data_IF_826011801960
#
_entry.id   IF_826011801960
#
_cell.length_a   1.000
_cell.length_b   1.000
_cell.length_c   1.000
_cell.angle_alpha   90.00
_cell.angle_beta   90.00
_cell.angle_gamma   90.00
#
_symmetry.space_group_name_H-M   'P 1'
#
loop_
_entity.id
_entity.type
_entity.pdbx_description
1 polymer ?
#
# COMPACT_ATOMS: atom_id res chain seq x y z
N UNK A 1 -19.13 -10.24 48.49
CA UNK A 1 -18.02 -11.17 48.67
C UNK A 1 -18.04 -11.88 47.17
N UNK A 2 -17.74 -11.39 45.81
CA UNK A 2 -17.30 -12.29 44.70
C UNK A 2 -16.72 -11.48 43.55
N UNK A 3 -15.83 -11.88 43.01
CA UNK A 3 -14.55 -11.38 42.57
C UNK A 3 -14.97 -10.19 41.15
N UNK A 4 -14.53 -9.42 41.49
CA UNK A 4 -14.26 -8.20 40.40
C UNK A 4 -12.94 -8.73 39.64
N UNK A 5 -13.60 -9.02 38.15
CA UNK A 5 -12.97 -9.84 37.17
C UNK A 5 -12.14 -8.51 36.52
N UNK A 6 -11.09 -8.03 36.36
CA UNK A 6 -10.55 -7.56 35.50
C UNK A 6 -10.67 -7.47 34.22
N UNK A 7 -10.99 -6.93 33.33
CA UNK A 7 -11.17 -6.33 31.73
C UNK A 7 -9.07 -5.76 31.59
N UNK A 8 -8.77 -7.23 31.20
CA UNK A 8 -7.32 -6.79 30.21
C UNK A 8 -7.84 -6.52 28.88
N UNK A 9 -8.00 -5.40 28.13
CA UNK A 9 -8.26 -5.28 27.18
C UNK A 9 -6.36 -5.77 26.58
N UNK A 10 -6.72 -6.30 25.85
CA UNK A 10 -5.13 -6.48 24.53
C UNK A 10 -5.35 -5.59 23.79
N UNK A 11 -4.95 -4.28 23.91
CA UNK A 11 -4.61 -3.47 22.95
C UNK A 11 -3.19 -3.70 22.18
N UNK A 12 -3.31 -3.93 20.70
CA UNK A 12 -2.04 -4.13 20.51
C UNK A 12 -1.62 -2.68 19.91
N UNK A 13 -0.91 -1.47 20.88
CA UNK A 13 0.33 -0.80 20.22
C UNK A 13 1.24 -1.35 19.16
N UNK A 14 0.71 -0.63 18.30
CA UNK A 14 1.81 -0.26 17.25
C UNK A 14 2.96 0.86 17.51
N UNK A 15 3.97 0.79 18.53
CA UNK A 15 4.78 1.68 18.76
C UNK A 15 6.03 1.83 17.35
N UNK A 16 5.51 2.75 16.65
CA UNK A 16 6.55 3.67 15.62
C UNK A 16 7.43 4.56 15.88
N UNK A 17 8.51 4.53 16.75
CA UNK A 17 9.74 5.40 16.97
C UNK A 17 10.21 5.47 15.30
N UNK A 18 10.61 7.11 15.04
CA UNK A 18 10.74 7.98 15.73
C UNK A 18 11.05 8.96 14.77
N UNK A 19 10.61 10.38 15.06
CA UNK A 19 11.03 11.61 14.31
C UNK A 19 10.25 12.39 14.08
N UNK A 20 10.02 13.28 15.10
CA UNK A 20 9.44 14.93 14.82
C UNK A 20 7.98 15.16 14.23
N UNK A 21 7.12 14.71 15.13
CA UNK A 21 5.14 15.06 14.66
C UNK A 21 5.46 16.37 15.06
N UNK A 22 5.05 17.13 14.26
CA UNK A 22 4.10 18.19 13.80
C UNK A 22 3.52 18.20 13.02
N UNK A 23 1.90 18.81 13.28
CA UNK A 23 1.11 18.72 12.06
C UNK A 23 0.67 17.12 11.91
N UNK A 24 -0.44 16.57 12.27
CA UNK A 24 -0.90 14.99 12.71
C UNK A 24 -0.27 14.39 11.01
N UNK A 25 0.70 13.54 10.96
CA UNK A 25 1.84 13.13 9.73
C UNK A 25 0.84 12.56 8.67
N UNK A 26 0.01 13.01 7.84
CA UNK A 26 -0.64 12.34 6.79
C UNK A 26 0.04 11.18 6.01
N UNK A 27 -0.08 10.06 6.25
CA UNK A 27 0.45 9.02 5.63
C UNK A 27 0.04 8.86 4.18
N UNK A 28 1.16 8.52 3.89
CA UNK A 28 1.28 8.39 2.49
C UNK A 28 2.19 7.51 1.74
N UNK A 29 0.91 6.67 1.10
CA UNK A 29 0.90 4.71 1.10
C UNK A 29 2.71 4.86 0.15
N UNK A 30 2.31 5.66 -1.10
CA UNK A 30 3.73 5.40 -2.00
C UNK A 30 5.08 5.51 -1.23
N UNK A 31 5.00 6.63 -0.41
CA UNK A 31 6.29 6.91 0.55
C UNK A 31 6.64 5.68 0.94
N UNK A 32 5.31 5.24 1.91
CA UNK A 32 5.77 4.27 3.18
C UNK A 32 5.56 3.00 2.18
N UNK A 33 5.41 2.40 1.07
CA UNK A 33 5.71 1.31 0.16
C UNK A 33 7.10 1.29 -0.20
N UNK A 34 8.00 2.47 -0.84
CA UNK A 34 8.80 2.66 -1.41
C UNK A 34 9.85 2.62 -0.42
N UNK A 35 9.89 3.20 0.62
CA UNK A 35 10.92 3.04 2.60
C UNK A 35 11.01 1.67 2.91
N UNK A 36 12.31 1.40 2.61
CA UNK A 36 12.97 0.09 3.08
C UNK A 36 12.91 -0.39 4.59
N UNK A 37 12.41 0.80 5.25
CA UNK A 37 11.99 0.86 6.89
C UNK A 37 10.34 1.08 6.82
N UNK A 38 9.62 1.27 5.58
CA UNK A 38 7.93 1.25 5.75
C UNK A 38 7.49 -0.32 5.65
N UNK A 39 6.35 -0.11 4.58
CA UNK A 39 5.80 -1.57 4.33
C UNK A 39 6.43 -2.50 3.40
N UNK A 40 7.61 -1.95 2.19
CA UNK A 40 8.91 -2.44 1.59
C UNK A 40 8.44 -4.14 2.66
N UNK A 41 9.04 -4.10 3.58
CA UNK A 41 9.90 -4.92 4.46
C UNK A 41 8.50 -6.08 4.97
N UNK A 42 7.31 -6.13 4.49
CA UNK A 42 6.27 -6.97 4.57
C UNK A 42 6.64 -7.50 2.81
N UNK A 43 6.45 -6.57 2.29
CA UNK A 43 6.53 -7.43 0.53
C UNK A 43 7.24 -8.72 0.43
N UNK A 44 6.98 -10.13 0.47
CA UNK A 44 7.54 -11.28 0.13
C UNK A 44 8.29 -11.00 -1.56
N UNK A 45 7.02 -10.81 -2.31
CA UNK A 45 7.43 -10.56 -4.05
C UNK A 45 7.63 -9.32 -4.03
N UNK A 46 8.65 -8.36 -3.60
CA UNK A 46 9.40 -7.27 -4.02
C UNK A 46 9.50 -7.04 -5.24
N UNK A 47 10.15 -8.23 -5.50
CA UNK A 47 10.48 -7.81 -7.37
C UNK A 47 9.69 -8.24 -8.56
N UNK A 48 8.52 -8.38 -8.43
CA UNK A 48 7.47 -8.87 -8.90
C UNK A 48 6.47 -7.34 -8.88
N UNK A 49 5.96 -7.13 -7.45
CA UNK A 49 5.49 -5.91 -7.52
C UNK A 49 5.72 -4.45 -7.49
N UNK A 50 7.59 -4.74 -7.67
CA UNK A 50 8.11 -2.70 -7.39
C UNK A 50 7.69 -2.49 -8.96
N UNK A 51 7.66 -3.05 -10.41
CA UNK A 51 7.72 -2.56 -11.38
C UNK A 51 6.28 -2.07 -12.07
N UNK A 52 5.23 -2.86 -11.48
CA UNK A 52 3.69 -2.44 -11.33
C UNK A 52 3.31 -1.34 -10.73
N UNK A 53 3.90 -1.49 -9.18
CA UNK A 53 3.50 0.21 -8.58
C UNK A 53 4.21 1.38 -9.33
N UNK A 54 5.59 0.89 -9.55
CA UNK A 54 6.27 2.07 -10.52
C UNK A 54 5.50 2.67 -11.57
N UNK A 55 4.97 1.53 -12.28
CA UNK A 55 4.34 1.86 -13.75
C UNK A 55 3.32 3.09 -13.09
N UNK A 56 2.39 2.29 -12.50
CA UNK A 56 1.08 3.12 -11.77
C UNK A 56 1.67 4.31 -11.42
N UNK A 57 2.18 4.47 -10.17
CA UNK A 57 2.76 5.75 -9.60
C UNK A 57 3.14 7.35 -10.93
N UNK A 58 3.80 6.60 -11.83
CA UNK A 58 4.32 7.47 -12.67
C UNK A 58 2.89 7.79 -13.68
N UNK A 59 2.04 6.76 -14.18
CA UNK A 59 0.93 7.15 -14.75
C UNK A 59 -0.14 7.71 -14.21
N UNK A 60 -0.22 7.77 -12.80
CA UNK A 60 -0.82 8.85 -12.17
C UNK A 60 -0.50 9.89 -12.02
N UNK A 61 1.31 9.81 -11.57
CA UNK A 61 1.88 11.12 -11.81
C UNK A 61 1.49 12.01 -13.20
N UNK A 62 1.36 11.77 -14.00
CA UNK A 62 1.20 12.18 -15.02
C UNK A 62 0.06 12.65 -15.14
N UNK A 63 -1.00 11.64 -14.94
CA UNK A 63 -2.23 11.97 -15.20
C UNK A 63 -2.84 13.15 -14.79
N UNK A 64 -2.32 13.92 -13.73
CA UNK A 64 -2.39 14.62 -12.52
C UNK A 64 -2.01 16.57 -13.41
N UNK A 65 -0.73 16.22 -14.45
CA UNK A 65 -0.73 17.34 -15.44
C UNK A 65 0.19 18.16 -14.38
N UNK A 66 0.54 18.17 -13.07
CA UNK A 66 1.25 18.82 -12.28
C UNK A 66 2.52 18.28 -12.59
N UNK A 67 3.92 19.15 -12.65
CA UNK A 67 5.34 18.74 -12.93
C UNK A 67 5.74 18.81 -11.67
N UNK A 68 4.94 19.15 -10.40
CA UNK A 68 5.74 19.60 -9.41
C UNK A 68 5.13 17.73 -8.76
N UNK A 69 4.14 17.38 -8.86
CA UNK A 69 3.77 15.90 -8.55
C UNK A 69 4.81 14.69 -9.07
N UNK A 70 5.20 15.30 -11.08
CA UNK A 70 5.36 14.22 -11.30
C UNK A 70 7.23 14.00 -10.80
N UNK A 71 7.87 15.41 -10.84
CA UNK A 71 9.17 15.47 -9.79
C UNK A 71 9.12 15.01 -8.65
N UNK A 72 7.84 14.53 -8.03
CA UNK A 72 8.34 14.56 -6.57
C UNK A 72 8.19 12.81 -6.54
N UNK A 73 7.41 12.33 -7.37
CA UNK A 73 7.06 10.89 -7.36
C UNK A 73 8.18 10.36 -8.07
N UNK A 74 8.80 11.07 -9.14
CA UNK A 74 10.53 10.46 -9.74
C UNK A 74 11.12 10.64 -8.19
N UNK A 75 11.99 11.55 -7.76
CA UNK A 75 12.39 11.83 -5.92
C UNK A 75 11.94 10.32 -5.58
N UNK A 76 10.52 10.11 -5.25
CA UNK A 76 10.27 9.40 -4.45
C UNK A 76 10.80 7.80 -4.87
N UNK A 77 10.62 7.16 -6.54
CA UNK A 77 10.92 5.90 -6.86
C UNK A 77 12.69 5.99 -7.21
N UNK A 78 13.49 7.11 -7.07
CA UNK A 78 15.25 7.17 -6.67
C UNK A 78 15.50 6.64 -5.42
N UNK A 79 14.81 7.16 -4.43
CA UNK A 79 14.68 6.79 -2.73
C UNK A 79 14.68 5.41 -2.71
N UNK A 80 13.95 4.24 -3.62
CA UNK A 80 13.63 3.20 -3.00
C UNK A 80 14.90 2.08 -3.34
N UNK A 81 15.96 2.62 -4.09
CA UNK A 81 17.05 1.70 -3.99
C UNK A 81 16.91 1.01 -5.40
N UNK A 82 17.64 0.12 -5.52
CA UNK A 82 17.45 -0.53 -7.31
C UNK A 82 16.42 -1.40 -7.38
N UNK A 83 16.12 -0.80 -8.62
CA UNK A 83 14.90 -0.63 -9.33
C UNK A 83 15.20 -1.91 -10.31
N UNK A 84 14.85 -2.98 -10.44
CA UNK A 84 15.38 -3.96 -11.55
C UNK A 84 14.88 -3.29 -12.85
N UNK A 85 16.10 -2.90 -13.86
CA UNK A 85 15.93 -2.63 -15.18
C UNK A 85 15.19 -2.50 -16.19
N UNK A 86 14.30 -3.61 -16.02
CA UNK A 86 13.52 -5.17 -16.91
C UNK A 86 12.61 -4.76 -17.19
N UNK A 87 11.94 -3.32 -17.24
CA UNK A 87 10.69 -2.88 -17.81
C UNK A 87 10.09 -1.66 -17.93
N UNK A 88 11.30 -1.74 -18.93
CA UNK A 88 11.19 -0.56 -19.75
C UNK A 88 10.33 -0.62 -21.13
N UNK A 89 9.84 -1.68 -21.41
CA UNK A 89 8.39 -1.58 -22.22
C UNK A 89 7.04 -1.28 -21.47
N UNK A 90 6.52 -0.46 -22.00
CA UNK A 90 5.19 0.04 -21.38
C UNK A 90 4.06 -1.31 -22.00
N UNK A 91 4.06 -2.56 -21.25
CA UNK A 91 3.01 -3.17 -20.73
C UNK A 91 1.63 -2.13 -20.65
N UNK A 92 0.47 -2.32 -21.01
CA UNK A 92 -0.43 -2.35 -20.40
C UNK A 92 -0.79 -2.64 -18.93
N UNK A 93 -1.14 -1.29 -18.33
CA UNK A 93 -1.66 -1.15 -16.79
C UNK A 93 -2.37 -2.60 -16.29
N UNK A 94 -1.80 -3.66 -16.29
CA UNK A 94 -2.63 -4.39 -15.39
C UNK A 94 -3.72 -4.33 -14.74
N UNK A 95 -5.33 -4.68 -14.69
CA UNK A 95 -5.93 -3.94 -14.04
C UNK A 95 -5.68 -4.60 -12.66
N UNK A 96 -5.07 -5.48 -12.22
CA UNK A 96 -4.71 -6.71 -11.14
C UNK A 96 -2.89 -6.05 -10.72
N UNK A 97 -2.65 -6.23 -9.48
CA UNK A 97 -1.36 -6.37 -9.33
C UNK A 97 -1.08 -7.48 -8.08
N UNK A 98 -0.48 -8.87 -8.29
CA UNK A 98 -0.27 -9.75 -7.45
C UNK A 98 0.37 -8.82 -6.29
N UNK A 99 0.08 -9.49 -5.36
CA UNK A 99 0.69 -8.94 -3.70
C UNK A 99 0.98 -9.93 -2.61
N UNK A 100 2.12 -10.66 -2.55
CA UNK A 100 2.46 -11.10 -1.53
C UNK A 100 3.14 -10.61 -0.14
N UNK A 101 1.86 -10.72 0.96
CA UNK A 101 2.63 -10.20 2.45
C UNK A 101 2.69 -11.14 3.40
N UNK A 102 4.03 -10.92 4.13
CA UNK A 102 4.48 -11.66 5.20
C UNK A 102 4.39 -10.51 6.44
N UNK A 103 3.54 -11.03 7.24
CA UNK A 103 3.67 -10.07 8.33
C UNK A 103 3.80 -10.79 9.84
N UNK A 104 5.02 -10.70 10.03
CA UNK A 104 5.71 -11.67 11.43
C UNK A 104 5.09 -13.08 10.84
N UNK A 105 5.19 -13.79 9.93
CA UNK A 105 4.81 -14.75 9.90
C UNK A 105 3.17 -15.49 9.51
N UNK A 106 2.60 -14.39 9.51
CA UNK A 106 1.39 -14.33 8.35
C UNK A 106 1.44 -13.90 7.32
N UNK A 107 1.67 -15.09 6.35
CA UNK A 107 1.59 -15.04 4.85
C UNK A 107 0.02 -14.49 4.24
N UNK A 108 -0.27 -13.66 3.66
CA UNK A 108 -1.01 -13.59 2.71
C UNK A 108 -1.08 -13.39 1.26
N UNK A 109 -1.81 -13.76 0.53
CA UNK A 109 -1.76 -13.46 -1.07
C UNK A 109 -2.71 -12.86 -1.60
N UNK A 110 -2.76 -11.71 -2.44
CA UNK A 110 -3.90 -11.04 -2.52
C UNK A 110 -3.55 -10.74 -4.04
N UNK A 111 -4.44 -9.71 -4.57
CA UNK A 111 -4.44 -9.44 -5.96
C UNK A 111 -4.99 -7.60 -5.78
N UNK A 112 -4.23 -6.64 -6.09
CA UNK A 112 -5.27 -5.56 -6.24
C UNK A 112 -6.58 -5.10 -7.44
N UNK A 113 -7.06 -4.65 -6.89
CA UNK A 113 -8.30 -3.50 -8.33
C UNK A 113 -8.30 -2.21 -7.89
N UNK A 114 -7.92 -1.09 -8.98
CA UNK A 114 -8.07 -0.15 -8.72
C UNK A 114 -9.61 0.61 -9.63
N UNK A 115 -10.37 1.15 -9.06
CA UNK A 115 -11.53 2.18 -9.50
C UNK A 115 -11.35 3.69 -9.50
N UNK A 116 -11.79 4.17 -10.14
CA UNK A 116 -11.18 5.82 -10.48
C UNK A 116 -13.46 5.96 -10.68
N UNK A 117 -13.58 7.38 -10.37
CA UNK A 117 -14.67 8.24 -10.11
C UNK A 117 -14.95 9.59 -10.47
N UNK A 118 -14.70 9.43 -12.06
CA UNK A 118 -14.42 10.61 -12.51
C UNK A 118 -15.54 12.06 -12.36
N UNK A 119 -16.61 11.71 -11.38
CA UNK A 119 -17.70 12.77 -10.87
C UNK A 119 -17.72 12.79 -9.61
N UNK A 120 -17.08 12.83 -8.90
CA UNK A 120 -17.56 13.38 -7.08
C UNK A 120 -17.95 14.34 -7.09
N UNK A 121 -19.37 14.74 -6.62
CA UNK A 121 -20.55 15.79 -6.67
C UNK A 121 -19.67 16.45 -5.38
N UNK A 122 -18.62 15.60 -4.75
CA UNK A 122 -18.38 16.75 -3.12
C UNK A 122 -16.88 16.55 -2.38
N UNK A 123 -16.24 15.94 -3.77
CA UNK A 123 -14.70 16.00 -3.67
C UNK A 123 -14.20 17.62 -4.99
N UNK A 124 -13.19 18.22 -4.38
CA UNK A 124 -12.78 19.04 -5.23
C UNK A 124 -11.66 18.66 -6.42
N UNK A 125 -12.51 18.83 -7.43
CA UNK A 125 -12.04 18.90 -8.60
C UNK A 125 -10.41 17.24 -8.74
N UNK A 126 -10.17 17.13 -7.97
CA UNK A 126 -9.09 15.30 -8.12
C UNK A 126 -10.19 14.19 -8.01
N UNK A 127 -10.12 13.42 -8.81
CA UNK A 127 -10.52 12.41 -9.09
C UNK A 127 -10.10 11.27 -7.58
N UNK A 128 -11.33 10.91 -7.27
CA UNK A 128 -11.42 9.79 -6.00
C UNK A 128 -11.21 8.19 -6.61
N UNK A 129 -9.91 7.85 -6.03
CA UNK A 129 -9.62 6.53 -6.60
C UNK A 129 -9.56 5.43 -5.52
N UNK A 130 -10.20 4.75 -5.50
CA UNK A 130 -10.41 3.68 -4.58
C UNK A 130 -9.55 2.21 -4.88
N UNK A 131 -8.51 1.41 -4.08
CA UNK A 131 -8.20 0.44 -4.24
C UNK A 131 -8.56 -0.36 -3.49
N UNK A 132 -9.04 -1.66 -3.97
CA UNK A 132 -9.61 -3.05 -2.89
C UNK A 132 -8.51 -4.18 -3.12
N UNK A 133 -8.35 -4.80 -2.08
CA UNK A 133 -7.29 -5.96 -2.30
C UNK A 133 -8.11 -7.46 -1.73
N UNK A 134 -8.14 -8.29 -2.96
CA UNK A 134 -8.97 -9.61 -2.86
C UNK A 134 -7.74 -10.72 -2.42
N UNK A 135 -8.24 -11.30 -1.66
CA UNK A 135 -7.90 -13.09 -1.35
C UNK A 135 -7.81 -13.70 -2.59
N UNK A 136 -6.23 -13.89 -2.96
CA UNK A 136 -5.82 -14.81 -4.22
C UNK A 136 -5.93 -16.09 -4.00
N UNK A 137 -6.07 -16.55 -2.59
CA UNK A 137 -6.53 -17.96 -1.99
C UNK A 137 -6.98 -18.05 -0.88
N UNK A 138 -8.06 -19.76 -0.36
CA UNK A 138 -8.47 -20.03 0.57
C UNK A 138 -8.48 -19.71 1.89
N UNK A 139 -6.73 -19.42 1.95
CA UNK A 139 -6.23 -19.29 3.40
C UNK A 139 -6.18 -17.73 4.05
N UNK A 140 -6.19 -16.70 2.85
CA UNK A 140 -6.15 -15.40 3.07
C UNK A 140 -7.34 -15.14 2.76
N UNK A 141 -8.43 -15.95 2.19
CA UNK A 141 -10.01 -15.63 2.12
C UNK A 141 -10.53 -16.15 3.89
N UNK A 142 -9.89 -17.26 4.60
CA UNK A 142 -10.40 -17.27 5.40
C UNK A 142 -9.99 -16.40 6.77
N UNK A 143 -8.68 -16.02 6.44
CA UNK A 143 -8.27 -14.82 7.37
C UNK A 143 -9.08 -13.79 7.90
N UNK A 144 -9.24 -12.97 6.50
CA UNK A 144 -10.49 -12.15 6.55
C UNK A 144 -12.02 -11.99 6.66
N UNK A 145 -12.46 -13.51 6.59
CA UNK A 145 -13.73 -13.67 7.31
C UNK A 145 -13.68 -14.03 8.82
N UNK A 146 -12.44 -13.57 9.17
CA UNK A 146 -12.53 -13.96 11.31
C UNK A 146 -12.54 -15.35 11.25
N UNK A 147 -12.13 -16.23 9.95
CA UNK A 147 -12.16 -17.78 10.08
C UNK A 147 -10.50 -18.13 10.39
N UNK A 148 -9.62 -17.34 11.06
CA UNK A 148 -8.08 -17.50 11.62
C UNK A 148 -8.20 -19.14 11.39
N UNK A 149 -6.56 -18.98 11.08
CA UNK A 149 -6.08 -20.47 11.01
C UNK A 149 -6.76 -21.45 12.31
#
# INVERSE_FOLDING_TARGET
MGPDHGERGCGYDVDTGTGRQGESGTFNLAAATLSPDGLRRYLSNWKEALPLFIQRLRSEALASGQHAVIAHVEALIRSAGDIPVAHTTPEPLLPVMPLELDIDGLHLSLFTVMSTFGTPQDITTDELRVEAFYPADDATRRFFQGRGP
#
